data_IF_554995913958
#
_entry.id   IF_554995913958
#
_cell.length_a   1.000
_cell.length_b   1.000
_cell.length_c   1.000
_cell.angle_alpha   90.00
_cell.angle_beta   90.00
_cell.angle_gamma   90.00
#
_symmetry.space_group_name_H-M   'P 1'
#
loop_
_entity.id
_entity.type
_entity.pdbx_description
1 polymer ?
#
# COMPACT_ATOMS: atom_id res chain seq x y z
N UNK A 1 20.10 0.25 14.92
CA UNK A 1 19.93 0.55 15.88
C UNK A 1 18.04 -0.01 16.55
N UNK A 2 17.76 -1.21 16.98
CA UNK A 2 18.57 -2.57 16.35
C UNK A 2 17.47 -3.50 16.11
N UNK A 3 17.64 -4.00 15.19
CA UNK A 3 16.70 -5.01 14.77
C UNK A 3 16.78 -6.56 15.64
N UNK A 4 15.65 -7.53 15.99
CA UNK A 4 15.77 -8.60 16.86
C UNK A 4 16.94 -9.18 16.41
N UNK A 5 17.92 -10.15 17.20
CA UNK A 5 19.45 -10.68 17.29
C UNK A 5 19.43 -11.46 16.41
N UNK A 6 19.94 -11.02 15.04
CA UNK A 6 19.44 -11.79 13.28
C UNK A 6 20.99 -11.89 14.18
N UNK A 7 21.97 -13.64 13.44
CA UNK A 7 23.29 -13.59 13.67
C UNK A 7 23.95 -12.54 13.01
N UNK A 8 25.14 -12.32 13.56
CA UNK A 8 26.22 -11.65 12.21
C UNK A 8 26.33 -12.65 11.13
N UNK A 9 26.74 -12.04 9.60
CA UNK A 9 27.63 -12.61 8.70
C UNK A 9 28.95 -13.42 9.62
N UNK A 10 28.76 -14.49 9.39
CA UNK A 10 30.33 -15.04 9.78
C UNK A 10 31.56 -15.44 8.59
N UNK A 11 31.23 -14.98 7.43
CA UNK A 11 32.00 -14.80 6.45
C UNK A 11 32.51 -13.16 6.75
N UNK A 12 34.21 -13.07 7.07
CA UNK A 12 34.39 -12.01 6.88
C UNK A 12 34.45 -10.74 5.59
N UNK A 13 34.08 -11.34 4.48
CA UNK A 13 34.00 -10.48 2.99
C UNK A 13 32.51 -10.14 3.13
N UNK A 14 31.55 -11.54 3.72
CA UNK A 14 30.15 -10.84 3.96
C UNK A 14 29.92 -9.44 5.11
N UNK A 15 30.65 -9.51 5.96
CA UNK A 15 30.88 -9.01 6.90
C UNK A 15 31.42 -7.20 6.83
N UNK A 16 32.15 -7.16 5.46
CA UNK A 16 32.62 -6.18 4.72
C UNK A 16 31.45 -5.80 3.97
N UNK A 17 30.67 -6.10 3.21
CA UNK A 17 29.26 -6.25 2.57
C UNK A 17 28.67 -5.58 3.11
N UNK A 18 28.12 -5.85 4.29
CA UNK A 18 27.18 -5.55 5.96
C UNK A 18 27.72 -3.98 5.95
N UNK A 19 29.25 -3.73 6.35
CA UNK A 19 29.52 -2.52 7.26
C UNK A 19 28.75 -1.34 5.71
N UNK A 20 29.85 -1.97 4.35
CA UNK A 20 28.97 -0.91 3.27
C UNK A 20 27.85 -0.91 3.09
N UNK A 21 26.80 -1.93 3.05
CA UNK A 21 25.56 -1.45 2.82
C UNK A 21 24.64 -0.82 4.33
N UNK A 22 25.56 -0.98 5.54
CA UNK A 22 25.21 0.07 6.73
C UNK A 22 25.47 1.71 5.99
N UNK A 23 26.47 1.88 5.38
CA UNK A 23 26.62 2.94 5.37
C UNK A 23 25.80 3.65 4.18
N UNK A 24 25.86 2.73 2.95
CA UNK A 24 24.44 2.90 2.18
C UNK A 24 23.25 3.57 2.54
N UNK A 25 22.96 2.28 3.87
CA UNK A 25 21.38 2.73 4.22
C UNK A 25 21.72 4.14 5.06
N UNK A 26 22.35 4.57 5.91
CA UNK A 26 22.45 5.73 6.51
C UNK A 26 22.71 6.73 5.89
N UNK A 27 23.42 7.22 4.40
CA UNK A 27 23.15 7.99 3.58
C UNK A 27 21.76 8.21 2.92
N UNK A 28 21.34 7.12 2.63
CA UNK A 28 19.55 7.70 2.61
C UNK A 28 18.40 7.35 3.55
N UNK A 29 19.08 7.85 4.89
CA UNK A 29 18.57 7.83 6.24
C UNK A 29 18.40 9.26 5.51
N UNK A 30 20.04 9.98 5.52
CA UNK A 30 20.31 11.61 5.75
C UNK A 30 19.36 12.24 4.37
N UNK A 31 19.29 11.88 3.46
CA UNK A 31 18.59 12.34 2.23
C UNK A 31 17.01 12.39 2.57
N UNK A 32 16.33 11.32 3.44
CA UNK A 32 15.05 11.74 3.55
C UNK A 32 15.03 12.57 4.91
N UNK A 33 15.67 12.70 5.33
CA UNK A 33 15.47 13.81 6.33
C UNK A 33 15.76 14.81 6.03
N UNK A 34 16.80 15.15 4.67
CA UNK A 34 16.51 16.65 4.27
C UNK A 34 15.43 16.76 3.69
N UNK A 35 14.41 18.35 4.30
CA UNK A 35 13.35 18.63 3.88
C UNK A 35 13.88 20.32 2.90
N UNK A 36 14.71 20.25 2.85
CA UNK A 36 15.44 22.05 2.72
C UNK A 36 15.28 22.35 0.89
N UNK A 37 15.50 21.25 0.27
CA UNK A 37 15.03 20.63 -1.21
C UNK A 37 14.44 19.50 -1.98
N UNK A 38 13.88 19.40 -2.92
CA UNK A 38 13.35 18.39 -3.48
C UNK A 38 14.49 17.36 -4.01
N UNK A 39 14.57 15.98 -3.99
CA UNK A 39 15.27 15.12 -4.03
C UNK A 39 15.32 14.89 -5.53
N UNK A 40 16.30 14.91 -6.23
CA UNK A 40 16.56 14.57 -7.28
C UNK A 40 17.29 13.29 -7.65
N UNK A 41 16.92 13.18 -8.87
CA UNK A 41 17.33 11.32 -9.73
C UNK A 41 18.90 11.08 -9.22
N UNK A 42 19.99 12.62 -9.80
CA UNK A 42 21.47 12.23 -9.43
C UNK A 42 21.98 12.21 -7.85
N UNK A 43 20.95 12.54 -6.80
CA UNK A 43 21.10 11.86 -5.54
C UNK A 43 21.15 10.75 -5.29
N UNK A 44 19.91 9.88 -6.05
CA UNK A 44 20.07 8.74 -5.67
C UNK A 44 20.33 7.33 -6.45
N UNK A 45 20.69 7.43 -7.80
CA UNK A 45 20.98 7.02 -8.80
C UNK A 45 22.76 6.61 -8.14
N UNK A 46 23.37 7.24 -7.59
CA UNK A 46 24.98 6.41 -7.37
C UNK A 46 24.97 5.40 -6.15
N UNK A 47 23.64 5.45 -5.05
CA UNK A 47 23.74 5.37 -4.06
C UNK A 47 23.10 3.79 -4.46
N UNK A 48 22.25 3.88 -5.75
CA UNK A 48 21.53 2.46 -6.05
C UNK A 48 22.47 1.36 -6.59
N UNK A 49 23.60 2.25 -7.60
CA UNK A 49 24.81 1.53 -8.24
C UNK A 49 25.76 1.09 -7.22
N UNK A 50 25.73 1.72 -6.31
CA UNK A 50 26.53 1.37 -5.20
C UNK A 50 26.15 -0.09 -4.40
N UNK A 51 24.40 0.11 -4.65
CA UNK A 51 23.89 -0.98 -3.70
C UNK A 51 23.58 -2.18 -4.57
N UNK A 52 23.90 -1.97 -6.05
CA UNK A 52 23.51 -3.22 -6.93
C UNK A 52 24.95 -4.01 -6.86
N UNK A 53 25.90 -3.03 -6.85
CA UNK A 53 27.75 -3.43 -7.01
C UNK A 53 27.73 -4.78 -5.53
N UNK A 54 27.35 -3.98 -4.35
CA UNK A 54 27.47 -4.97 -2.89
C UNK A 54 26.82 -6.27 -3.19
N UNK A 55 25.66 -6.56 -3.92
CA UNK A 55 24.86 -7.69 -4.39
C UNK A 55 25.21 -8.38 -4.91
N UNK A 56 26.28 -7.84 -5.96
CA UNK A 56 26.95 -8.78 -7.15
C UNK A 56 28.07 -9.65 -6.22
N UNK A 57 28.73 -8.55 -5.34
CA UNK A 57 29.79 -9.45 -4.80
C UNK A 57 29.21 -10.56 -3.83
N UNK A 58 27.74 -10.35 -3.04
CA UNK A 58 27.29 -11.01 -2.04
C UNK A 58 27.00 -12.01 -3.11
N UNK A 59 26.84 -12.43 -4.29
CA UNK A 59 25.85 -13.33 -4.89
C UNK A 59 27.11 -14.38 -5.35
N UNK A 60 28.41 -13.44 -5.66
CA UNK A 60 29.61 -14.09 -5.83
C UNK A 60 30.34 -15.04 -4.25
N UNK A 61 30.00 -14.28 -3.62
CA UNK A 61 30.48 -14.78 -2.02
C UNK A 61 29.74 -16.07 -1.57
N UNK A 62 28.31 -15.66 -1.49
CA UNK A 62 27.48 -17.09 -1.62
C UNK A 62 27.98 -18.07 -2.58
N UNK A 63 27.68 -17.86 -3.95
CA UNK A 63 27.82 -18.94 -4.50
C UNK A 63 29.26 -19.85 -4.59
N UNK A 64 30.00 -19.08 -3.92
CA UNK A 64 31.53 -19.59 -3.42
C UNK A 64 31.40 -20.61 -2.03
N UNK A 65 30.58 -20.12 -1.87
CA UNK A 65 30.60 -20.07 -0.08
C UNK A 65 29.51 -21.77 -0.02
N UNK A 66 28.64 -21.81 -1.19
CA UNK A 66 27.41 -22.01 -0.97
C UNK A 66 26.29 -21.52 0.51
N UNK A 67 26.87 -20.20 0.96
CA UNK A 67 26.01 -20.17 2.23
C UNK A 67 24.84 -19.52 1.76
N UNK A 68 23.36 -19.80 2.36
CA UNK A 68 22.22 -19.41 1.67
C UNK A 68 21.44 -19.27 3.29
N UNK A 69 21.93 -18.82 4.42
CA UNK A 69 21.94 -18.74 5.69
C UNK A 69 20.79 -17.12 5.71
N UNK A 70 19.88 -16.80 6.12
CA UNK A 70 19.46 -15.20 6.11
C UNK A 70 20.45 -14.97 7.48
N UNK A 71 20.99 -13.59 7.26
CA UNK A 71 21.64 -13.24 8.75
C UNK A 71 21.13 -11.47 8.49
N UNK A 72 22.21 -10.83 9.29
CA UNK A 72 22.02 -9.25 9.68
C UNK A 72 22.26 -8.73 7.93
N UNK A 73 23.00 -8.97 7.46
CA UNK A 73 23.53 -8.19 5.91
C UNK A 73 21.75 -8.41 4.96
N UNK A 74 21.31 -9.77 5.22
CA UNK A 74 19.73 -9.51 4.73
C UNK A 74 18.87 -8.71 5.26
N UNK A 75 18.85 -8.61 6.70
CA UNK A 75 18.07 -7.45 6.85
C UNK A 75 18.16 -5.66 6.47
N UNK A 76 19.63 -5.45 6.68
CA UNK A 76 19.91 -4.38 6.24
C UNK A 76 19.65 -4.06 4.45
N UNK A 77 20.33 -5.15 3.81
CA UNK A 77 20.07 -5.15 2.23
C UNK A 77 18.72 -4.74 2.19
N UNK A 78 17.82 -5.47 2.74
CA UNK A 78 16.41 -5.47 2.63
C UNK A 78 15.78 -3.73 2.69
N UNK A 79 16.40 -3.04 3.78
CA UNK A 79 16.36 -2.01 4.58
C UNK A 79 16.72 -0.54 3.18
N UNK A 80 18.04 -0.98 2.84
CA UNK A 80 18.49 -0.65 1.50
C UNK A 80 17.03 -0.09 0.23
N UNK A 81 16.94 -1.22 0.00
CA UNK A 81 16.05 -1.64 -1.57
C UNK A 81 14.53 -1.21 -0.91
N UNK A 82 14.29 -1.07 0.35
CA UNK A 82 12.83 -0.79 0.75
C UNK A 82 13.30 0.52 0.55
N UNK A 83 14.13 1.47 1.05
CA UNK A 83 14.67 2.76 1.04
C UNK A 83 14.90 3.39 -0.39
N UNK A 84 15.49 2.79 -1.11
CA UNK A 84 15.84 3.11 -2.95
C UNK A 84 14.48 3.11 -3.43
N UNK A 85 13.76 1.83 -3.09
CA UNK A 85 12.32 1.66 -4.14
C UNK A 85 11.51 2.84 -3.70
N UNK A 86 10.99 3.43 -2.34
CA UNK A 86 10.26 4.60 -1.99
C UNK A 86 11.12 5.97 -2.53
N UNK A 87 12.27 6.01 -2.94
CA UNK A 87 13.20 7.26 -3.18
C UNK A 87 12.51 7.14 -4.83
N UNK A 88 12.77 6.03 -5.52
CA UNK A 88 12.52 5.81 -7.24
C UNK A 88 10.95 6.46 -7.07
N UNK A 89 9.58 6.12 -6.04
CA UNK A 89 8.92 6.72 -6.07
C UNK A 89 8.68 8.11 -5.85
N UNK A 90 9.34 8.52 -4.79
CA UNK A 90 9.16 10.24 -5.14
C UNK A 90 10.30 10.92 -6.08
N UNK A 91 10.61 10.46 -6.65
CA UNK A 91 11.72 11.24 -7.64
C UNK A 91 10.55 11.12 -9.07
N UNK A 92 9.45 9.83 -8.98
CA UNK A 92 8.48 9.89 -10.32
C UNK A 92 8.92 8.94 -10.84
N UNK A 93 9.85 8.18 -10.71
CA UNK A 93 10.20 7.10 -11.59
C UNK A 93 9.69 5.43 -11.40
N UNK A 94 8.04 5.80 -11.12
CA UNK A 94 7.21 4.70 -10.44
C UNK A 94 7.71 3.65 -11.24
N UNK A 95 7.81 3.89 -12.81
CA UNK A 95 7.62 2.68 -14.20
C UNK A 95 9.13 1.59 -14.43
N UNK A 96 10.33 2.58 -13.04
CA UNK A 96 11.66 1.62 -12.97
C UNK A 96 11.21 0.50 -11.95
N UNK A 97 12.00 -0.64 -12.51
CA UNK A 97 12.49 -2.03 -11.43
C UNK A 97 12.37 -1.48 -9.97
N UNK A 98 13.03 -0.81 -9.42
CA UNK A 98 13.60 -0.44 -8.05
C UNK A 98 12.56 0.12 -7.52
N UNK A 99 11.64 0.89 -8.20
CA UNK A 99 10.52 1.49 -7.48
C UNK A 99 9.74 0.32 -6.89
N UNK A 100 9.23 -1.19 -7.82
CA UNK A 100 8.77 -2.03 -7.36
C UNK A 100 8.64 -2.67 -5.90
N UNK A 101 10.18 -2.64 -5.27
CA UNK A 101 10.73 -3.75 -4.33
C UNK A 101 9.27 -3.09 -2.91
N UNK A 102 9.48 -1.96 -2.50
CA UNK A 102 8.70 -1.85 -0.92
C UNK A 102 7.33 -1.99 -1.69
N UNK A 103 7.08 -2.61 -2.54
CA UNK A 103 5.73 -2.78 -2.91
C UNK A 103 5.28 -4.07 -2.72
N UNK A 104 6.53 -5.31 -3.23
CA UNK A 104 6.56 -6.76 -3.35
C UNK A 104 6.89 -6.94 -1.66
N UNK A 105 7.37 -6.38 -1.08
CA UNK A 105 7.53 -6.67 -0.04
C UNK A 105 6.74 -6.42 1.21
N UNK A 106 5.70 -4.96 0.85
CA UNK A 106 4.40 -4.98 1.82
C UNK A 106 3.47 -5.82 1.50
N UNK A 107 3.67 -6.30 0.17
CA UNK A 107 2.56 -7.69 -0.48
C UNK A 107 2.95 -8.72 0.51
N UNK A 108 4.30 -9.37 0.39
CA UNK A 108 4.71 -10.78 1.81
C UNK A 108 4.17 -10.56 2.37
N UNK A 109 4.39 -8.89 3.64
CA UNK A 109 3.74 -9.15 4.76
C UNK A 109 2.41 -9.26 4.69
N UNK A 110 1.44 -8.49 3.80
CA UNK A 110 0.07 -9.08 3.84
C UNK A 110 -0.35 -10.18 3.63
N UNK A 111 0.52 -11.06 2.84
CA UNK A 111 0.42 -12.52 2.86
C UNK A 111 0.63 -13.24 3.22
N UNK A 112 1.77 -12.54 4.03
CA UNK A 112 2.18 -13.27 5.78
C UNK A 112 0.49 -13.54 6.69
N UNK A 113 0.19 -12.38 6.51
CA UNK A 113 -0.94 -12.17 7.64
C UNK A 113 -2.24 -12.42 7.37
N UNK A 114 -2.73 -12.84 5.89
CA UNK A 114 -3.52 -13.69 5.55
C UNK A 114 -3.90 -14.81 5.99
N UNK A 115 -2.43 -15.67 5.81
CA UNK A 115 -2.16 -16.89 5.46
C UNK A 115 -2.40 -17.10 7.34
N UNK A 116 -1.56 -16.26 8.36
CA UNK A 116 -1.73 -16.72 9.70
C UNK A 116 -3.27 -16.71 10.33
N UNK A 117 -3.91 -15.47 9.73
CA UNK A 117 -5.30 -15.28 10.17
C UNK A 117 -6.30 -16.16 9.99
N UNK A 118 -6.44 -16.24 8.61
CA UNK A 118 -7.36 -17.16 7.68
C UNK A 118 -8.31 -16.46 7.53
N UNK A 119 -8.30 -14.71 7.43
CA UNK A 119 -9.47 -14.13 7.23
C UNK A 119 -9.19 -12.87 6.11
N UNK A 120 -9.70 -13.99 5.22
CA UNK A 120 -9.29 -12.95 3.74
C UNK A 120 -10.64 -13.09 2.72
N UNK A 121 -11.46 -11.91 2.02
CA UNK A 121 -11.91 -12.55 0.76
C UNK A 121 -11.50 -12.24 -0.49
N UNK A 122 -12.32 -13.14 -1.48
CA UNK A 122 -11.72 -12.69 -3.26
C UNK A 122 -11.14 -11.76 -3.56
N UNK A 123 -12.05 -10.60 -2.97
CA UNK A 123 -11.73 -9.08 -3.40
C UNK A 123 -10.76 -9.49 -3.04
N UNK A 124 -9.69 -9.04 -1.76
CA UNK A 124 -8.51 -8.92 -0.97
C UNK A 124 -7.09 -9.73 -1.78
N UNK A 125 -7.84 -10.86 -2.31
CA UNK A 125 -7.25 -11.91 -3.02
C UNK A 125 -6.93 -11.15 -4.63
N UNK A 126 -7.82 -11.00 -5.45
CA UNK A 126 -8.18 -10.31 -6.72
C UNK A 126 -7.42 -8.77 -6.98
N UNK A 127 -7.28 -7.92 -6.19
CA UNK A 127 -6.39 -6.97 -5.67
C UNK A 127 -4.73 -7.42 -5.88
N UNK A 128 -4.28 -8.41 -4.77
CA UNK A 128 -2.93 -8.44 -4.68
C UNK A 128 -2.50 -9.58 -5.82
N UNK A 129 -3.12 -9.96 -6.73
CA UNK A 129 -3.29 -11.01 -7.87
C UNK A 129 -3.51 -10.19 -9.28
N UNK A 130 -4.07 -8.69 -8.77
CA UNK A 130 -3.63 -7.90 -10.51
C UNK A 130 -2.21 -6.98 -10.36
N UNK A 131 -1.90 -6.53 -8.97
CA UNK A 131 -0.54 -6.12 -9.14
C UNK A 131 0.59 -7.12 -8.76
N UNK A 132 0.57 -8.10 -8.86
CA UNK A 132 1.55 -9.29 -8.69
C UNK A 132 1.90 -9.27 -9.82
N UNK A 133 0.39 -10.12 -10.71
CA UNK A 133 1.08 -9.85 -12.10
C UNK A 133 1.65 -8.90 -13.20
N UNK A 134 1.20 -7.94 -12.77
CA UNK A 134 1.45 -6.48 -13.75
C UNK A 134 2.83 -6.66 -12.80
N UNK A 135 3.27 -6.45 -12.10
CA UNK A 135 4.86 -6.45 -11.64
C UNK A 135 5.81 -7.71 -11.84
N UNK A 136 5.12 -9.72 -12.21
CA UNK A 136 5.76 -10.03 -12.57
C UNK A 136 6.19 -9.87 -14.85
N UNK A 137 4.75 -8.91 -15.28
CA UNK A 137 5.28 -9.07 -16.27
C UNK A 137 6.02 -8.07 -16.80
N UNK A 138 5.95 -6.71 -15.55
CA UNK A 138 6.95 -5.27 -16.00
C UNK A 138 8.29 -6.31 -15.71
N UNK A 139 9.04 -7.03 -15.09
CA UNK A 139 10.12 -7.76 -14.79
C UNK A 139 10.44 -8.66 -15.73
N UNK A 140 9.67 -9.16 -16.49
CA UNK A 140 9.62 -10.10 -17.77
C UNK A 140 9.85 -9.12 -18.72
N UNK A 141 9.40 -8.28 -19.26
CA UNK A 141 9.59 -7.42 -20.44
C UNK A 141 11.04 -6.90 -19.88
N UNK A 142 11.60 -6.02 -18.32
CA UNK A 142 12.85 -5.65 -18.56
C UNK A 142 13.79 -6.43 -18.71
N UNK A 143 14.04 -8.35 -18.34
CA UNK A 143 14.74 -9.02 -18.59
C UNK A 143 14.80 -9.13 -20.11
N UNK A 144 13.89 -8.89 -21.26
CA UNK A 144 13.97 -9.39 -22.24
C UNK A 144 14.00 -8.18 -23.75
N UNK A 145 13.70 -6.64 -23.21
CA UNK A 145 13.33 -5.65 -24.22
C UNK A 145 14.62 -4.50 -23.73
N UNK A 146 14.54 -4.08 -22.25
CA UNK A 146 14.85 -3.68 -21.60
C UNK A 146 16.43 -3.72 -21.22
N UNK A 147 17.28 -2.98 -22.45
CA UNK A 147 18.65 -2.08 -21.58
C UNK A 147 19.10 -2.04 -20.75
N UNK A 148 18.21 -0.81 -20.56
CA UNK A 148 18.52 0.21 -19.33
C UNK A 148 19.70 -0.22 -17.96
N UNK A 149 20.46 0.92 -17.49
CA UNK A 149 20.93 0.57 -16.88
C UNK A 149 20.83 0.19 -15.37
N UNK A 150 19.78 0.69 -15.02
CA UNK A 150 18.79 0.60 -13.98
C UNK A 150 17.89 -0.76 -13.82
N UNK A 151 17.79 -1.89 -14.82
CA UNK A 151 17.76 -3.53 -14.77
C UNK A 151 18.61 -4.05 -14.63
N UNK A 152 19.43 -4.17 -13.64
CA UNK A 152 20.33 -4.87 -13.22
C UNK A 152 20.04 -6.18 -13.24
N UNK A 153 20.64 -7.38 -13.75
CA UNK A 153 20.26 -8.77 -13.59
C UNK A 153 20.17 -9.37 -12.19
N UNK A 154 20.93 -8.98 -11.14
CA UNK A 154 20.94 -9.10 -10.37
C UNK A 154 19.75 -8.37 -8.87
N UNK A 155 19.46 -7.33 -9.45
CA UNK A 155 18.08 -6.79 -8.96
C UNK A 155 17.09 -7.81 -9.51
N UNK A 156 16.51 -7.43 -10.86
CA UNK A 156 15.70 -8.71 -11.45
C UNK A 156 15.63 -10.24 -11.40
N UNK A 157 16.74 -10.64 -10.50
CA UNK A 157 16.81 -12.26 -10.10
C UNK A 157 16.06 -11.83 -8.79
N UNK A 158 16.34 -11.21 -7.82
CA UNK A 158 16.09 -11.01 -6.78
C UNK A 158 14.58 -10.52 -6.65
N UNK A 159 14.30 -9.83 -7.25
CA UNK A 159 12.32 -9.61 -7.62
C UNK A 159 12.12 -10.68 -8.08
N UNK A 160 12.30 -11.48 -9.14
CA UNK A 160 11.36 -12.31 -9.53
C UNK A 160 11.24 -13.08 -8.59
N UNK A 161 12.66 -13.53 -7.53
CA UNK A 161 12.47 -14.71 -6.59
C UNK A 161 10.94 -14.46 -6.13
N UNK A 162 11.16 -12.82 -5.29
CA UNK A 162 10.33 -12.40 -4.00
C UNK A 162 9.08 -12.37 -5.00
N UNK A 163 8.60 -12.09 -5.69
CA UNK A 163 7.51 -12.31 -6.86
C UNK A 163 7.14 -13.36 -6.82
N UNK A 164 7.47 -14.51 -6.87
CA UNK A 164 7.20 -15.76 -7.45
C UNK A 164 7.10 -16.51 -5.73
N UNK A 165 7.53 -15.61 -4.83
CA UNK A 165 7.31 -16.57 -3.23
C UNK A 165 6.05 -15.86 -3.17
N UNK A 166 5.56 -14.58 -3.12
CA UNK A 166 4.27 -14.16 -3.15
C UNK A 166 3.30 -14.55 -3.95
N UNK A 167 3.60 -14.95 -5.52
CA UNK A 167 2.61 -15.69 -6.41
C UNK A 167 2.20 -17.31 -6.02
N UNK A 168 2.79 -17.76 -5.44
CA UNK A 168 3.08 -19.04 -4.83
C UNK A 168 1.70 -19.33 -3.18
N UNK A 169 2.35 -18.05 -2.48
CA UNK A 169 1.56 -18.20 -1.41
C UNK A 169 0.48 -17.01 -1.79
N UNK A 170 -0.18 -16.57 -2.68
CA UNK A 170 -1.29 -16.34 -3.43
C UNK A 170 -2.02 -17.60 -3.67
N UNK A 171 -1.38 -18.23 -4.56
CA UNK A 171 -2.32 -19.88 -4.82
C UNK A 171 -2.70 -20.20 -3.72
N UNK A 172 -2.25 -20.79 -2.45
CA UNK A 172 -2.30 -21.12 -1.48
C UNK A 172 -3.75 -20.97 -0.71
N UNK A 173 -3.65 -19.69 -0.54
CA UNK A 173 -4.43 -18.59 -0.38
C UNK A 173 -5.91 -18.65 -1.06
N UNK A 174 -5.65 -18.62 -1.97
CA UNK A 174 -6.99 -19.02 -3.15
C UNK A 174 -7.67 -20.73 -3.21
N UNK A 175 -6.21 -21.34 -3.53
CA UNK A 175 -6.99 -22.62 -3.02
C UNK A 175 -8.00 -23.08 -1.95
N UNK A 176 -7.58 -22.53 -0.87
CA UNK A 176 -7.70 -22.54 0.10
C UNK A 176 -9.41 -22.42 0.28
N UNK A 177 -9.49 -21.10 -0.29
CA UNK A 177 -10.98 -19.69 -0.87
C UNK A 177 -11.86 -20.93 -1.38
N UNK A 178 -11.20 -21.61 -2.23
CA UNK A 178 -11.85 -22.58 -3.24
C UNK A 178 -12.74 -23.75 -3.00
N UNK A 179 -12.54 -24.36 -1.63
CA UNK A 179 -12.95 -24.92 -0.43
C UNK A 179 -14.35 -25.06 -0.46
N UNK A 180 -15.11 -23.64 -0.55
CA UNK A 180 -15.89 -22.74 0.01
C UNK A 180 -16.62 -22.52 -1.76
N UNK A 181 -17.93 -22.84 -1.47
CA UNK A 181 -18.61 -23.06 -2.79
C UNK A 181 -19.72 -22.14 -2.55
N UNK A 182 -20.64 -21.30 -3.69
CA UNK A 182 -21.79 -20.95 -3.48
C UNK A 182 -22.80 -21.81 -2.79
N UNK A 183 -24.03 -20.98 -2.21
CA UNK A 183 -23.70 -19.65 -2.30
C UNK A 183 -23.22 -18.56 -0.98
N UNK A 184 -22.24 -19.88 -0.19
CA UNK A 184 -21.39 -19.47 1.16
C UNK A 184 -20.50 -18.32 0.98
N UNK A 185 -19.88 -18.46 -0.76
CA UNK A 185 -18.91 -17.34 -0.40
C UNK A 185 -19.21 -15.98 -0.42
N UNK A 186 -20.28 -15.63 -0.51
CA UNK A 186 -21.21 -14.21 -0.39
C UNK A 186 -21.66 -14.23 1.47
N UNK A 187 -21.68 -15.33 2.15
CA UNK A 187 -22.15 -15.32 3.55
C UNK A 187 -20.56 -15.12 3.91
N UNK A 188 -19.45 -15.66 3.62
CA UNK A 188 -18.06 -15.76 3.91
C UNK A 188 -17.64 -14.12 3.86
N UNK A 189 -17.64 -13.47 2.72
CA UNK A 189 -17.40 -12.58 2.70
C UNK A 189 -18.12 -11.34 3.53
N UNK A 190 -19.28 -11.69 3.81
CA UNK A 190 -20.28 -10.71 4.93
C UNK A 190 -19.80 -10.73 6.02
N UNK A 191 -19.43 -12.30 6.58
CA UNK A 191 -19.07 -12.25 7.86
C UNK A 191 -17.20 -11.69 8.19
N UNK A 192 -16.64 -11.75 7.38
CA UNK A 192 -15.27 -10.80 7.12
C UNK A 192 -15.56 -9.37 6.99
N UNK A 193 -16.67 -9.07 6.66
CA UNK A 193 -16.87 -7.67 6.72
C UNK A 193 -17.27 -7.17 8.17
N UNK A 194 -18.61 -7.93 8.19
CA UNK A 194 -18.44 -7.79 10.13
C UNK A 194 -17.66 -7.72 10.73
N UNK A 195 -16.57 -8.87 10.81
CA UNK A 195 -15.44 -8.98 11.60
C UNK A 195 -14.34 -7.87 11.29
N UNK A 196 -13.97 -7.07 10.32
CA UNK A 196 -13.18 -5.78 10.42
C UNK A 196 -14.35 -4.37 10.88
N UNK A 197 -15.35 -4.69 10.98
CA UNK A 197 -16.37 -3.25 11.17
C UNK A 197 -16.26 -3.56 12.83
N UNK A 198 -16.57 -4.66 13.11
CA UNK A 198 -16.08 -4.87 14.59
C UNK A 198 -14.89 -4.81 15.40
N UNK A 199 -13.72 -5.20 14.77
CA UNK A 199 -12.56 -4.30 15.07
C UNK A 199 -12.15 -3.16 14.68
N UNK A 200 -12.54 -2.48 13.95
CA UNK A 200 -13.01 -0.70 13.62
C UNK A 200 -13.02 -0.38 14.85
N UNK A 201 -14.36 -0.85 14.81
CA UNK A 201 -15.47 -0.08 16.49
C UNK A 201 -14.47 -0.30 17.41
N UNK A 202 -14.04 -1.11 18.05
CA UNK A 202 -12.96 -1.50 18.98
C UNK A 202 -12.12 -0.55 19.40
N UNK A 203 -11.33 0.06 18.10
CA UNK A 203 -9.97 0.49 18.23
C UNK A 203 -10.29 2.38 18.42
N UNK A 204 -11.55 2.93 17.74
CA UNK A 204 -12.06 4.02 18.04
C UNK A 204 -12.50 4.77 18.92
N UNK A 205 -11.69 5.86 18.98
CA UNK A 205 -11.56 6.59 20.46
C UNK A 205 -12.61 6.47 21.18
N UNK A 206 -13.95 6.63 21.11
CA UNK A 206 -15.03 6.79 21.71
C UNK A 206 -15.43 5.15 21.15
N UNK A 207 -15.78 4.00 22.02
CA UNK A 207 -16.08 3.10 21.79
C UNK A 207 -17.94 2.91 21.94
N UNK A 208 -18.25 2.29 20.60
CA UNK A 208 -19.79 2.44 20.80
C UNK A 208 -20.74 0.57 20.38
N UNK A 209 -21.20 0.38 22.05
CA UNK A 209 -21.75 -0.69 22.50
C UNK A 209 -22.74 -0.74 21.34
N UNK A 210 -23.67 0.46 20.61
CA UNK A 210 -24.81 0.25 19.84
C UNK A 210 -24.33 -0.30 17.99
N UNK A 211 -23.16 0.40 18.33
CA UNK A 211 -22.71 -0.05 16.99
C UNK A 211 -22.26 -1.98 16.74
N UNK A 212 -21.39 -2.06 17.63
CA UNK A 212 -21.32 -3.67 17.77
C UNK A 212 -22.69 -4.21 17.78
N UNK A 213 -23.42 -3.87 18.86
CA UNK A 213 -24.90 -4.81 18.92
C UNK A 213 -25.62 -4.89 17.58
N UNK A 214 -25.71 -4.08 16.61
CA UNK A 214 -26.03 -3.98 15.34
C UNK A 214 -25.40 -4.71 14.44
N UNK A 215 -24.25 -4.73 14.35
CA UNK A 215 -23.29 -5.77 13.79
C UNK A 215 -23.03 -7.33 14.26
N UNK A 216 -23.89 -7.29 15.30
CA UNK A 216 -24.19 -8.60 16.40
C UNK A 216 -25.60 -9.48 15.94
N UNK A 217 -26.56 -8.28 15.70
CA UNK A 217 -27.74 -8.90 14.55
C UNK A 217 -27.93 -9.44 13.45
N UNK A 218 -26.48 -8.23 12.77
CA UNK A 218 -26.59 -9.25 11.25
C UNK A 218 -25.75 -10.68 11.38
N UNK A 219 -25.20 -10.41 12.62
CA UNK A 219 -24.63 -11.95 12.48
C UNK A 219 -25.43 -12.85 12.98
N UNK A 220 -26.31 -12.56 13.74
CA UNK A 220 -27.43 -13.57 14.34
C UNK A 220 -28.44 -14.03 13.23
N UNK A 221 -28.69 -12.86 12.45
CA UNK A 221 -29.96 -13.09 11.30
C UNK A 221 -28.96 -14.09 10.03
N UNK A 222 -27.72 -14.44 9.81
CA UNK A 222 -26.69 -14.92 9.37
C UNK A 222 -26.89 -16.25 9.90
N UNK A 223 -26.99 -16.35 11.50
CA UNK A 223 -26.73 -17.91 12.17
C UNK A 223 -28.08 -18.15 11.54
N UNK A 224 -29.34 -17.81 11.78
CA UNK A 224 -30.93 -18.46 11.41
C UNK A 224 -30.39 -19.43 9.96
N UNK A 225 -29.84 -19.70 9.48
CA UNK A 225 -29.32 -19.81 7.83
C UNK A 225 -28.73 -21.28 8.76
N UNK A 226 -28.11 -21.40 9.80
CA UNK A 226 -27.58 -22.90 10.19
C UNK A 226 -28.62 -23.95 10.91
N UNK A 227 -28.08 -25.12 10.86
CA UNK A 227 -28.95 -26.48 11.29
C UNK A 227 -27.46 -27.12 12.43
N UNK A 228 -27.33 -26.37 13.67
CA UNK A 228 -26.25 -26.79 14.78
C UNK A 228 -25.44 -25.66 14.22
N UNK A 229 -24.14 -26.52 14.08
CA UNK A 229 -22.44 -25.82 13.42
C UNK A 229 -22.29 -26.08 12.30
N UNK A 230 -23.47 -26.35 11.27
CA UNK A 230 -23.49 -26.35 9.67
C UNK A 230 -24.56 -25.18 8.81
N UNK A 231 -23.83 -24.32 7.86
CA UNK A 231 -25.15 -24.35 6.86
C UNK A 231 -25.57 -25.06 6.19
N UNK A 232 -27.20 -24.87 5.83
CA UNK A 232 -27.56 -25.43 4.72
C UNK A 232 -28.28 -24.72 4.19
N UNK A 233 -28.60 -25.48 2.90
CA UNK A 233 -29.92 -24.86 1.85
C UNK A 233 -31.05 -24.73 2.13
N UNK A 234 -31.92 -24.42 1.14
CA UNK A 234 -33.07 -24.35 1.50
C UNK A 234 -33.86 -25.81 1.16
N UNK A 235 -33.71 -26.30 0.25
CA UNK A 235 -33.62 -27.60 0.10
C UNK A 235 -33.25 -28.78 1.43
N UNK A 236 -32.40 -28.22 2.58
CA UNK A 236 -31.72 -29.08 3.29
C UNK A 236 -30.21 -29.54 3.48
N UNK A 237 -29.98 -29.36 1.81
CA UNK A 237 -28.68 -30.37 1.72
C UNK A 237 -26.96 -29.56 2.26
N UNK A 238 -26.18 -29.73 2.45
CA UNK A 238 -25.42 -29.05 2.96
C UNK A 238 -24.14 -28.59 1.53
N UNK A 239 -23.98 -27.30 1.84
CA UNK A 239 -23.43 -26.81 0.90
C UNK A 239 -21.81 -27.11 0.98
N UNK A 240 -21.17 -26.70 -0.08
CA UNK A 240 -19.60 -27.05 0.14
C UNK A 240 -18.81 -25.91 0.84
N UNK A 241 -17.90 -26.46 1.88
CA UNK A 241 -17.30 -25.07 2.88
C UNK A 241 -18.44 -24.60 4.08
N UNK A 242 -19.30 -25.41 4.10
CA UNK A 242 -20.37 -25.69 5.42
C UNK A 242 -19.92 -25.46 6.79
N UNK A 243 -18.87 -26.15 7.02
CA UNK A 243 -18.04 -26.36 8.45
C UNK A 243 -17.39 -25.34 8.51
N UNK A 244 -16.16 -24.69 7.09
CA UNK A 244 -15.39 -23.76 7.28
C UNK A 244 -16.43 -22.25 7.35
N UNK A 245 -17.24 -22.36 6.89
CA UNK A 245 -18.45 -21.03 7.03
C UNK A 245 -19.01 -20.90 8.63
N UNK A 246 -19.30 -22.26 9.29
CA UNK A 246 -19.44 -22.67 10.69
C UNK A 246 -18.83 -22.26 12.09
N UNK A 247 -17.41 -22.46 11.61
CA UNK A 247 -16.46 -22.07 12.54
C UNK A 247 -16.20 -20.67 12.07
N UNK A 248 -16.19 -20.09 11.11
CA UNK A 248 -15.62 -18.63 10.97
C UNK A 248 -16.87 -17.63 11.98
N UNK A 249 -18.39 -18.52 11.19
CA UNK A 249 -19.22 -17.61 11.88
C UNK A 249 -18.97 -17.50 13.71
N UNK A 250 -19.01 -18.38 14.15
CA UNK A 250 -18.37 -18.69 15.61
C UNK A 250 -16.97 -17.99 16.21
N UNK A 251 -16.16 -18.01 15.57
CA UNK A 251 -15.42 -17.40 15.96
C UNK A 251 -15.46 -15.31 15.53
N UNK A 252 -15.99 -14.75 14.77
CA UNK A 252 -16.62 -13.64 14.55
C UNK A 252 -18.21 -13.31 15.84
N UNK A 253 -18.68 -14.11 16.37
CA UNK A 253 -19.44 -13.91 16.94
C UNK A 253 -18.98 -13.94 18.53
N UNK A 254 -18.13 -14.91 18.58
CA UNK A 254 -17.04 -14.80 20.36
C UNK A 254 -16.67 -13.51 19.57
N UNK A 255 -15.86 -12.93 18.92
CA UNK A 255 -14.89 -12.15 18.86
C UNK A 255 -15.91 -10.79 19.46
N UNK A 256 -17.35 -10.76 18.66
CA UNK A 256 -18.45 -9.60 18.73
C UNK A 256 -18.57 -9.81 20.66
N UNK A 257 -18.69 -10.38 21.40
CA UNK A 257 -19.07 -10.92 22.49
C UNK A 257 -18.01 -10.21 23.39
N UNK A 258 -16.32 -10.73 23.49
CA UNK A 258 -15.17 -10.16 23.58
C UNK A 258 -15.63 -8.77 23.54
N UNK A 259 -15.49 -7.95 22.65
CA UNK A 259 -15.28 -6.84 22.52
C UNK A 259 -16.49 -6.23 22.79
N UNK A 260 -17.70 -6.41 23.53
CA UNK A 260 -18.90 -5.76 23.98
C UNK A 260 -18.36 -6.23 25.66
N UNK A 261 -17.81 -6.90 26.33
CA UNK A 261 -17.32 -7.21 27.33
C UNK A 261 -16.06 -5.84 27.94
N UNK A 262 -15.15 -5.68 26.75
CA UNK A 262 -13.65 -5.24 26.84
C UNK A 262 -14.10 -4.05 26.39
N UNK A 263 -14.70 -3.60 25.41
CA UNK A 263 -15.40 -2.05 24.88
C UNK A 263 -13.75 -1.15 24.74
N UNK A 264 -13.31 -1.60 24.24
CA UNK A 264 -11.87 -1.31 23.60
C UNK A 264 -10.68 -0.82 24.71
N UNK A 265 -11.15 -1.22 25.79
CA UNK A 265 -10.00 -1.00 26.83
C UNK A 265 -9.00 -2.34 26.83
N UNK A 266 -7.82 -1.61 26.70
CA UNK A 266 -6.42 -2.22 26.51
C UNK A 266 -5.89 -2.83 28.06
N UNK A 267 -5.32 -4.10 27.94
CA UNK A 267 -4.79 -3.99 29.64
C UNK A 267 -3.48 -2.96 29.67
N UNK A 268 -3.42 -2.49 30.81
CA UNK A 268 -2.10 -1.81 31.56
C UNK A 268 -0.66 -2.07 30.50
N UNK A 269 -0.21 -3.28 30.54
CA UNK A 269 1.15 -3.53 30.28
C UNK A 269 1.22 -3.96 29.10
N UNK A 270 0.05 -3.71 28.47
CA UNK A 270 0.17 -3.82 26.39
C UNK A 270 0.30 -1.95 25.77
N UNK A 271 -0.61 -1.63 26.45
CA UNK A 271 -1.27 0.16 26.62
C UNK A 271 0.22 0.50 25.55
N UNK A 272 1.45 0.41 25.95
CA UNK A 272 2.45 1.40 24.92
C UNK A 272 2.38 1.19 23.46
N UNK A 273 2.77 -0.22 23.53
CA UNK A 273 2.81 -0.73 21.48
C UNK A 273 1.22 -0.64 21.50
N UNK A 274 -0.16 -0.76 21.82
CA UNK A 274 -1.07 -0.26 21.84
C UNK A 274 -1.16 0.70 21.26
N UNK A 275 -0.78 2.50 21.69
CA UNK A 275 -0.79 3.10 21.73
C UNK A 275 -0.23 3.89 20.06
N UNK A 276 0.86 3.18 19.98
CA UNK A 276 1.74 3.41 19.32
C UNK A 276 0.97 2.83 17.56
N UNK A 277 0.46 1.51 17.76
CA UNK A 277 -0.26 1.34 16.58
C UNK A 277 -1.47 1.86 16.08
N UNK A 278 -2.23 2.33 17.17
CA UNK A 278 -3.65 3.18 16.82
C UNK A 278 -2.66 4.65 16.84
N UNK A 279 -2.14 5.65 16.93
CA UNK A 279 -1.11 6.47 16.34
C UNK A 279 -0.86 6.21 15.12
N UNK A 280 -0.13 5.37 14.82
CA UNK A 280 0.11 5.06 12.77
C UNK A 280 -1.12 4.47 12.51
N UNK A 281 -1.96 3.74 12.99
CA UNK A 281 -3.33 3.42 12.02
C UNK A 281 -4.20 5.00 11.92
N UNK A 282 -4.01 5.73 12.93
CA UNK A 282 -4.31 6.99 12.73
C UNK A 282 -3.69 7.95 11.77
N UNK A 283 -2.58 8.37 11.94
CA UNK A 283 -1.83 8.70 11.23
C UNK A 283 -2.15 8.81 9.43
N UNK A 284 -1.86 7.23 9.01
CA UNK A 284 -1.97 6.84 7.58
C UNK A 284 -3.50 7.57 7.68
N UNK A 285 -4.31 6.91 7.89
CA UNK A 285 -5.98 7.15 7.66
C UNK A 285 -6.29 8.11 7.68
N UNK A 286 -5.74 9.25 8.21
CA UNK A 286 -5.63 10.71 7.75
C UNK A 286 -4.75 11.34 6.56
N UNK A 287 -4.20 10.29 6.76
CA UNK A 287 -3.00 10.57 5.35
C UNK A 287 -4.11 10.23 4.45
N UNK A 288 -4.74 9.37 4.00
CA UNK A 288 -5.30 8.63 3.22
C UNK A 288 -6.61 9.39 2.90
N UNK A 289 -7.69 10.22 3.82
CA UNK A 289 -8.39 11.00 3.40
C UNK A 289 -8.13 12.63 2.84
N UNK A 290 -6.81 12.99 3.20
CA UNK A 290 -6.50 14.24 2.82
C UNK A 290 -5.82 14.30 1.42
N UNK A 291 -5.71 13.11 1.16
CA UNK A 291 -4.62 13.09 -0.03
C UNK A 291 -3.25 13.49 0.56
N UNK A 292 -2.96 13.30 0.85
CA UNK A 292 -1.65 14.31 1.63
C UNK A 292 -0.82 15.43 1.16
N UNK A 293 -0.73 16.30 1.07
CA UNK A 293 0.15 17.31 0.09
C UNK A 293 1.58 17.65 0.40
N UNK A 294 2.17 16.77 1.73
CA UNK A 294 3.54 16.99 2.22
C UNK A 294 3.62 15.54 2.70
N UNK A 295 3.64 14.28 2.24
CA UNK A 295 3.98 13.40 2.37
C UNK A 295 4.95 13.08 1.35
N UNK A 296 6.15 12.81 1.92
CA UNK A 296 6.78 11.83 0.62
C UNK A 296 6.83 10.32 0.71
N UNK A 297 6.76 10.09 -0.29
CA UNK A 297 6.73 8.29 -0.13
C UNK A 297 7.75 7.59 0.17
N UNK A 298 8.44 8.23 0.59
CA UNK A 298 10.59 7.49 1.64
C UNK A 298 9.48 7.73 3.28
N UNK A 299 8.57 8.26 3.68
CA UNK A 299 7.85 8.93 4.89
C UNK A 299 7.29 7.07 5.42
N UNK A 300 6.69 6.47 3.94
CA UNK A 300 6.26 5.15 4.51
C UNK A 300 7.39 4.30 5.25
N UNK A 301 9.04 4.81 5.50
CA UNK A 301 9.37 3.57 5.75
C UNK A 301 9.46 4.07 7.13
N UNK A 302 9.40 4.95 7.63
CA UNK A 302 9.44 4.86 9.18
C UNK A 302 7.85 4.02 10.04
N UNK A 303 7.08 4.17 9.29
CA UNK A 303 5.60 3.61 9.63
C UNK A 303 5.89 2.41 9.56
N UNK A 304 6.42 1.56 7.86
CA UNK A 304 7.03 0.24 7.97
C UNK A 304 7.69 -0.06 8.81
N UNK A 305 9.08 0.69 9.24
CA UNK A 305 10.27 0.01 10.40
C UNK A 305 9.16 -0.32 11.94
N UNK A 306 8.36 1.07 12.17
CA UNK A 306 7.72 0.85 13.25
C UNK A 306 7.13 0.26 13.34
N UNK A 307 6.15 -0.55 12.63
CA UNK A 307 5.37 -2.05 12.31
C UNK A 307 6.40 -3.41 12.04
N UNK A 308 7.01 -3.05 11.80
CA UNK A 308 8.16 -4.88 11.44
C UNK A 308 8.90 -4.40 12.71
N UNK A 309 8.79 -3.57 13.22
CA UNK A 309 9.80 -4.07 14.80
C UNK A 309 8.61 -4.66 15.58
N UNK A 310 7.49 -4.07 15.71
CA UNK A 310 6.73 -4.37 16.74
C UNK A 310 6.50 -6.10 15.99
N UNK A 311 5.75 -6.10 14.81
CA UNK A 311 5.16 -7.14 14.19
C UNK A 311 6.35 -8.51 14.62
N UNK A 312 7.58 -8.13 14.47
CA UNK A 312 8.65 -9.32 14.51
C UNK A 312 9.29 -9.06 16.02
N UNK A 313 8.46 -8.31 17.24
CA UNK A 313 8.78 -8.64 18.14
C UNK A 313 8.04 -9.97 18.87
N UNK A 314 7.24 -10.41 18.38
CA UNK A 314 6.23 -11.80 18.66
C UNK A 314 7.07 -13.20 18.92
N UNK A 315 6.53 -13.66 19.69
CA UNK A 315 7.40 -15.13 19.88
C UNK A 315 5.89 -16.18 19.54
N UNK A 316 6.69 -17.43 18.81
CA UNK A 316 5.63 -18.55 18.34
C UNK A 316 4.02 -17.29 17.96
N UNK A 317 3.70 -16.04 16.90
CA UNK A 317 3.06 -15.55 16.47
C UNK A 317 2.05 -14.48 18.22
N UNK A 318 2.83 -14.93 19.11
CA UNK A 318 2.29 -14.30 20.39
C UNK A 318 3.01 -13.07 20.41
N UNK A 319 2.17 -11.66 21.20
CA UNK A 319 2.85 -10.84 21.78
C UNK A 319 3.16 -10.98 23.04
N UNK A 320 4.11 -10.68 24.05
CA UNK A 320 4.54 -10.80 25.66
C UNK A 320 4.91 -9.27 26.19
N UNK A 321 4.21 -9.11 27.32
CA UNK A 321 4.79 -8.11 28.20
C UNK A 321 6.22 -8.24 28.53
N UNK A 322 6.90 -6.72 29.46
CA UNK A 322 7.37 -6.77 29.86
C UNK A 322 8.15 -8.18 31.00
N UNK A 323 7.44 -8.90 31.48
CA UNK A 323 7.35 -9.85 32.42
C UNK A 323 7.44 -11.17 31.85
N UNK A 324 7.52 -11.30 30.42
CA UNK A 324 7.31 -12.47 29.29
C UNK A 324 5.95 -13.23 29.90
N UNK A 325 4.62 -12.78 29.85
CA UNK A 325 3.66 -13.63 29.83
C UNK A 325 2.91 -12.96 28.36
N UNK A 326 2.34 -13.92 28.25
CA UNK A 326 1.62 -13.90 26.90
C UNK A 326 0.37 -13.11 26.70
N UNK A 327 0.41 -12.48 25.65
CA UNK A 327 -0.81 -11.58 25.60
C UNK A 327 -2.21 -12.34 25.07
N UNK A 328 -3.17 -12.30 25.60
CA UNK A 328 -4.73 -12.74 25.52
C UNK A 328 -5.24 -12.42 24.19
N UNK A 329 -6.14 -13.42 23.67
CA UNK A 329 -7.08 -13.01 22.83
C UNK A 329 -7.01 -11.98 22.17
N UNK A 330 -7.70 -11.19 23.46
CA UNK A 330 -8.47 -9.53 22.38
C UNK A 330 -7.34 -9.13 22.82
N UNK A 331 -6.27 -8.98 23.43
CA UNK A 331 -5.12 -8.18 23.19
C UNK A 331 -4.45 -8.21 21.67
N UNK A 332 -4.01 -9.48 21.79
CA UNK A 332 -3.36 -10.25 20.23
C UNK A 332 -3.75 -10.15 19.19
N UNK A 333 -5.36 -10.29 19.19
CA UNK A 333 -6.33 -9.79 17.77
C UNK A 333 -6.36 -8.37 17.41
N UNK A 334 -6.40 -7.55 18.85
CA UNK A 334 -6.40 -6.24 18.43
C UNK A 334 -5.25 -5.35 18.15
N UNK A 335 -4.22 -6.21 18.36
CA UNK A 335 -2.90 -5.01 17.83
C UNK A 335 -2.58 -5.91 17.01
N UNK A 336 -3.17 -7.32 16.03
CA UNK A 336 -2.84 -7.75 15.11
C UNK A 336 -3.61 -6.66 14.05
N UNK A 337 -4.62 -6.31 14.14
CA UNK A 337 -5.96 -6.14 13.39
C UNK A 337 -5.15 -4.18 13.14
N UNK A 338 -4.43 -3.83 13.88
CA UNK A 338 -4.20 -2.56 13.92
C UNK A 338 -3.29 -2.60 12.65
N UNK A 339 -1.74 -3.85 12.93
CA UNK A 339 -0.34 -3.96 12.18
C UNK A 339 -0.89 -4.30 10.67
N UNK A 340 -2.27 -5.34 10.45
CA UNK A 340 -2.66 -5.65 8.96
C UNK A 340 -3.34 -4.26 8.66
N UNK A 341 -4.06 -3.53 9.64
CA UNK A 341 -4.92 -2.48 8.69
C UNK A 341 -3.65 -1.30 8.67
N UNK A 342 -2.46 -1.11 9.16
CA UNK A 342 -1.69 0.28 8.41
C UNK A 342 -0.91 -0.66 7.53
N UNK A 343 -0.99 -1.58 7.31
CA UNK A 343 -0.09 -2.21 6.02
C UNK A 343 -0.97 -2.23 5.26
N UNK A 344 -2.44 -2.10 5.07
CA UNK A 344 -3.02 -2.05 4.10
C UNK A 344 -3.30 -0.66 3.38
N UNK A 345 -2.42 -0.07 4.46
CA UNK A 345 -2.88 1.86 3.74
C UNK A 345 -1.45 2.32 3.42
N UNK A 346 -0.35 1.58 3.93
CA UNK A 346 1.05 1.63 3.15
C UNK A 346 0.97 1.04 1.94
N UNK A 347 0.32 -0.03 1.39
CA UNK A 347 0.06 -0.74 0.21
C UNK A 347 -0.51 0.11 -0.78
N UNK A 348 -1.90 0.61 0.08
CA UNK A 348 -2.97 1.53 -1.05
C UNK A 348 -1.76 2.66 -1.38
N UNK A 349 -0.57 3.22 -0.60
CA UNK A 349 -0.73 4.64 -0.70
C UNK A 349 0.78 4.14 -1.73
N UNK A 350 1.48 3.21 -1.44
CA UNK A 350 2.13 2.69 -2.71
C UNK A 350 1.85 2.63 -4.73
N UNK A 351 0.64 1.64 -4.02
CA UNK A 351 0.02 2.30 -5.03
C UNK A 351 -1.18 3.65 -6.18
N UNK A 352 -0.76 4.11 -4.97
CA UNK A 352 -1.35 5.85 -5.56
C UNK A 352 -0.43 6.73 -5.47
N UNK A 353 0.83 6.32 -5.47
CA UNK A 353 1.97 7.23 -5.83
C UNK A 353 1.96 7.19 -7.67
N UNK A 354 2.11 8.69 -8.17
CA UNK A 354 2.03 8.80 -9.19
C UNK A 354 3.38 9.40 -9.93
N UNK A 355 3.60 8.95 -11.27
CA UNK A 355 4.93 9.05 -11.40
C UNK A 355 5.47 10.66 -11.85
N UNK A 356 5.16 11.43 -10.79
CA UNK A 356 5.45 12.82 -10.79
C UNK A 356 6.41 13.17 -9.72
N UNK A 357 7.82 13.33 -10.19
CA UNK A 357 8.41 14.07 -9.28
C UNK A 357 8.30 15.39 -8.49
N UNK A 358 8.55 15.44 -6.55
CA UNK A 358 8.31 15.97 -5.83
C UNK A 358 8.17 17.63 -6.25
N UNK A 359 9.48 17.97 -7.42
CA UNK A 359 9.42 19.34 -7.94
C UNK A 359 7.85 19.71 -8.65
N UNK A 360 7.47 18.83 -9.50
CA UNK A 360 6.67 19.03 -10.21
C UNK A 360 5.24 18.83 -9.23
N UNK A 361 4.77 18.45 -8.31
CA UNK A 361 3.66 18.41 -7.38
C UNK A 361 2.51 19.50 -7.40
N UNK A 362 3.30 20.93 -7.13
CA UNK A 362 2.63 21.87 -7.30
C UNK A 362 1.90 21.98 -8.34
N UNK A 363 2.45 21.83 -9.56
CA UNK A 363 2.23 22.13 -11.13
C UNK A 363 0.76 20.85 -11.27
N UNK A 364 1.26 19.86 -11.13
CA UNK A 364 -0.08 18.50 -11.25
C UNK A 364 -1.24 18.75 -10.23
N UNK A 365 -0.84 18.96 -8.62
CA UNK A 365 -1.89 19.35 -8.05
C UNK A 365 -2.87 20.25 -8.25
N UNK A 366 -2.33 21.49 -9.45
CA UNK A 366 -3.31 22.64 -9.58
C UNK A 366 -4.04 21.85 -10.66
N UNK A 367 -3.47 21.15 -11.67
CA UNK A 367 -3.79 20.93 -13.18
C UNK A 367 -4.83 19.97 -12.62
N UNK A 368 -4.77 18.45 -11.46
CA UNK A 368 -5.91 17.83 -10.95
C UNK A 368 -7.21 18.72 -10.14
N UNK A 369 -6.69 19.52 -9.87
CA UNK A 369 -7.95 20.55 -8.89
C UNK A 369 -9.01 20.89 -9.90
N UNK A 370 -8.07 21.47 -11.12
CA UNK A 370 -8.60 22.23 -12.45
C UNK A 370 -9.47 21.06 -12.82
N UNK A 371 -9.19 19.70 -13.23
CA UNK A 371 -9.30 19.02 -14.13
C UNK A 371 -10.82 18.49 -13.20
N UNK A 372 -10.83 18.40 -12.26
CA UNK A 372 -11.76 18.37 -10.80
C UNK A 372 -13.09 18.82 -11.27
N UNK A 373 -12.81 20.45 -11.37
CA UNK A 373 -13.97 21.62 -11.74
C UNK A 373 -14.12 21.61 -13.18
N UNK A 374 -13.88 20.76 -14.04
CA UNK A 374 -13.93 21.38 -15.60
C UNK A 374 -15.32 20.14 -15.40
N UNK A 375 -14.75 18.95 -14.96
CA UNK A 375 -15.27 17.89 -15.00
C UNK A 375 -16.39 18.28 -14.13
N UNK A 376 -17.03 18.38 -13.37
CA UNK A 376 -17.84 19.22 -12.44
C UNK A 376 -18.48 19.99 -13.23
N UNK A 377 -18.32 20.70 -13.69
CA UNK A 377 -18.89 22.06 -14.67
C UNK A 377 -19.55 21.22 -16.01
N UNK A 378 -18.95 20.31 -16.17
CA UNK A 378 -19.76 19.31 -17.16
C UNK A 378 -20.83 18.49 -17.15
N UNK A 379 -20.78 18.00 -15.79
CA UNK A 379 -21.69 16.87 -14.99
C UNK A 379 -22.96 17.76 -14.82
N UNK A 380 -23.09 19.05 -14.31
CA UNK A 380 -24.01 20.04 -14.06
C UNK A 380 -24.42 20.92 -15.37
N UNK A 381 -24.62 20.32 -16.49
CA UNK A 381 -24.96 20.65 -17.74
C UNK A 381 -24.30 21.63 -18.46
N UNK A 382 -23.03 21.98 -18.13
CA UNK A 382 -21.83 22.70 -19.04
C UNK A 382 -21.74 24.67 -18.11
N UNK A 383 -21.97 25.35 -19.37
CA UNK A 383 -21.87 26.62 -19.19
C UNK A 383 -22.91 27.65 -19.56
N UNK A 384 -23.48 28.30 -19.23
CA UNK A 384 -24.54 29.41 -20.06
C UNK A 384 -24.00 30.21 -20.81
N UNK A 385 -22.49 30.73 -20.61
CA UNK A 385 -22.16 31.40 -22.05
C UNK A 385 -20.42 31.77 -21.68
N UNK A 386 -19.62 31.07 -22.87
CA UNK A 386 -18.17 31.20 -23.00
C UNK A 386 -17.91 31.65 -22.25
N UNK A 387 -17.64 32.96 -21.29
CA UNK A 387 -17.06 34.14 -20.74
C UNK A 387 -17.05 33.50 -19.60
N UNK A 388 -17.98 32.44 -18.86
CA UNK A 388 -18.00 31.75 -17.42
C UNK A 388 -16.67 30.59 -17.72
N UNK A 389 -15.83 30.02 -18.89
CA UNK A 389 -14.57 29.79 -19.01
C UNK A 389 -13.29 30.56 -19.06
N UNK A 390 -13.20 31.75 -18.58
CA UNK A 390 -12.26 32.63 -18.45
C UNK A 390 -11.58 32.35 -17.66
N UNK A 391 -12.25 31.68 -16.51
CA UNK A 391 -11.28 31.78 -14.77
C UNK A 391 -10.68 30.14 -15.46
N UNK A 392 -11.23 29.42 -16.09
CA UNK A 392 -10.54 28.10 -16.31
C UNK A 392 -9.43 28.42 -17.39
N UNK A 393 -9.74 28.94 -18.65
CA UNK A 393 -8.45 29.25 -19.64
C UNK A 393 -7.32 30.10 -18.83
N UNK A 394 -8.14 31.15 -18.21
CA UNK A 394 -6.42 31.81 -17.38
C UNK A 394 -5.60 31.07 -17.11
N UNK A 395 -6.28 30.14 -15.81
CA UNK A 395 -5.73 29.41 -14.76
C UNK A 395 -4.58 28.19 -16.08
N UNK A 396 -5.06 27.87 -17.00
CA UNK A 396 -5.02 26.81 -18.10
C UNK A 396 -3.51 27.74 -18.69
N UNK A 397 -3.54 28.69 -19.20
CA UNK A 397 -2.45 29.58 -19.59
C UNK A 397 -1.63 29.90 -19.01
N UNK A 398 -1.73 29.99 -17.46
CA UNK A 398 -0.88 30.69 -16.46
C UNK A 398 0.14 29.03 -16.40
N UNK A 399 -0.62 28.32 -15.79
CA UNK A 399 0.04 26.96 -16.17
C UNK A 399 1.03 26.53 -17.27
N UNK A 400 0.41 26.64 -18.21
CA UNK A 400 0.81 26.34 -19.54
C UNK A 400 2.19 27.16 -19.86
N UNK A 401 2.25 28.68 -19.94
CA UNK A 401 3.23 29.71 -19.64
C UNK A 401 4.68 29.43 -18.85
N UNK A 402 4.58 28.15 -17.40
CA UNK A 402 5.33 28.21 -17.01
C UNK A 402 6.43 26.92 -17.45
N UNK A 403 6.12 26.70 -18.68
CA UNK A 403 7.04 25.73 -20.07
C UNK A 403 7.90 26.32 -20.57
N UNK A 404 9.19 25.99 -20.53
CA UNK A 404 10.32 26.36 -20.94
C UNK A 404 10.82 25.59 -22.39
N UNK A 405 10.79 26.07 -23.54
CA UNK A 405 11.07 24.91 -24.64
C UNK A 405 10.13 24.20 -24.63
N UNK A 406 8.57 23.69 -24.08
CA UNK A 406 7.94 23.11 -23.89
C UNK A 406 7.65 21.66 -22.93
N UNK A 407 8.57 22.55 -21.88
CA UNK A 407 9.29 21.73 -20.52
C UNK A 407 8.67 22.54 -19.32
N UNK A 408 8.40 21.53 -18.27
CA UNK A 408 8.40 22.31 -16.73
C UNK A 408 9.90 22.20 -16.84
N UNK A 409 10.63 23.60 -16.37
CA UNK A 409 12.10 23.62 -15.81
C UNK A 409 11.70 24.11 -14.58
N UNK A 410 12.76 23.41 -13.35
CA UNK A 410 12.53 23.94 -12.03
C UNK A 410 13.56 24.23 -11.83
N UNK A 411 14.22 25.18 -11.24
CA UNK A 411 15.72 25.67 -10.23
C UNK A 411 16.89 25.26 -11.48
N UNK A 412 16.38 25.30 -12.89
CA UNK A 412 17.61 24.81 -14.43
C UNK A 412 17.27 23.56 -14.29
N UNK A 413 16.84 22.17 -13.58
CA UNK A 413 16.68 21.18 -13.73
C UNK A 413 15.39 20.81 -14.71
N UNK A 414 15.29 19.99 -14.82
CA UNK A 414 14.16 19.37 -15.92
C UNK A 414 13.65 18.13 -14.86
N UNK A 415 12.62 17.93 -14.19
CA UNK A 415 12.37 16.58 -12.95
C UNK A 415 11.39 16.05 -13.88
N UNK A 416 11.37 14.63 -13.20
CA UNK A 416 11.02 13.79 -13.89
C UNK A 416 9.45 14.16 -13.97
N UNK A 417 8.49 13.23 -14.56
CA UNK A 417 7.04 13.48 -14.42
C UNK A 417 6.35 14.30 -15.73
N UNK A 418 7.10 14.57 -16.29
CA UNK A 418 6.71 15.87 -17.52
C UNK A 418 5.94 15.28 -18.37
N UNK A 419 5.87 13.86 -18.43
CA UNK A 419 4.74 13.06 -19.39
C UNK A 419 3.24 13.68 -18.87
N UNK A 420 3.12 12.85 -17.67
CA UNK A 420 2.09 12.96 -16.74
C UNK A 420 1.57 14.29 -16.98
N UNK A 421 2.08 15.59 -16.54
CA UNK A 421 1.87 16.62 -16.19
C UNK A 421 1.60 17.25 -17.46
N UNK A 422 2.20 16.94 -18.53
CA UNK A 422 1.74 17.53 -19.88
C UNK A 422 0.51 16.76 -20.48
N UNK A 423 0.57 15.70 -20.45
CA UNK A 423 -0.92 14.54 -20.64
C UNK A 423 -1.84 15.29 -19.99
N UNK A 424 -1.71 15.70 -18.21
CA UNK A 424 -3.03 16.18 -17.60
C UNK A 424 -3.30 17.54 -18.20
N UNK A 425 -2.16 18.37 -18.29
CA UNK A 425 -2.34 20.00 -19.19
C UNK A 425 -3.25 19.72 -19.98
N UNK A 426 -2.87 18.79 -20.82
CA UNK A 426 -3.75 18.58 -22.17
C UNK A 426 -5.39 18.06 -22.22
N UNK A 427 -5.16 17.32 -21.39
CA UNK A 427 -6.79 16.87 -20.82
C UNK A 427 -7.33 18.26 -20.29
N UNK A 428 -6.78 18.82 -19.71
CA UNK A 428 -7.97 20.13 -19.27
C UNK A 428 -8.19 20.83 -20.25
N UNK A 429 -7.28 21.51 -21.41
CA UNK A 429 -7.28 22.27 -21.88
C UNK A 429 -8.13 21.34 -23.01
N UNK A 430 -8.42 20.88 -23.39
CA UNK A 430 -9.82 19.66 -23.89
C UNK A 430 -10.71 19.31 -23.41
N UNK A 431 -11.41 19.25 -22.25
CA UNK A 431 -12.15 19.51 -21.30
C UNK A 431 -12.79 20.80 -21.54
N UNK A 432 -12.00 21.94 -21.62
CA UNK A 432 -12.44 23.44 -21.44
C UNK A 432 -12.56 23.74 -22.93
N UNK A 433 -12.42 22.64 -24.07
CA UNK A 433 -12.63 23.35 -25.31
C UNK A 433 -13.72 22.26 -25.37
N UNK A 434 -14.18 21.29 -25.36
CA UNK A 434 -15.73 20.44 -25.12
C UNK A 434 -16.87 21.51 -24.81
N UNK A 435 -16.35 21.80 -23.17
CA UNK A 435 -17.51 23.21 -22.70
C UNK A 435 -18.25 24.31 -23.45
N UNK A 436 -16.96 24.75 -24.26
CA UNK A 436 -17.11 25.59 -24.93
C UNK A 436 -17.66 25.33 -26.45
N UNK A 437 -17.60 24.73 -26.70
CA UNK A 437 -18.09 23.67 -28.11
C UNK A 437 -19.66 23.62 -27.50
N UNK A 438 -19.41 22.83 -26.85
CA UNK A 438 -21.32 23.02 -25.86
C UNK A 438 -21.59 24.14 -25.78
N UNK A 439 -21.08 25.28 -25.32
CA UNK A 439 -21.91 26.81 -24.85
C UNK A 439 -22.10 27.23 -26.08
N UNK A 440 -21.02 27.34 -27.30
CA UNK A 440 -21.36 28.10 -28.63
C UNK A 440 -22.41 27.13 -29.15
N UNK A 441 -22.72 26.06 -29.48
CA UNK A 441 -23.80 25.15 -29.84
C UNK A 441 -24.96 25.57 -29.09
N UNK A 442 -25.41 25.92 -27.76
CA UNK A 442 -26.40 26.38 -26.81
C UNK A 442 -26.67 27.28 -27.13
N UNK A 443 -26.09 28.27 -27.69
CA UNK A 443 -26.41 29.23 -27.90
C UNK A 443 -26.95 29.88 -28.98
N UNK A 444 -26.34 29.20 -30.39
CA UNK A 444 -27.01 28.84 -31.73
C UNK A 444 -28.50 28.32 -31.58
N UNK A 445 -28.75 27.61 -30.79
CA UNK A 445 -30.14 27.05 -30.94
C UNK A 445 -31.33 27.78 -30.06
N UNK A 446 -30.72 28.66 -29.05
CA UNK A 446 -31.37 29.67 -28.51
C UNK A 446 -31.73 30.61 -29.47
N UNK A 447 -30.80 30.74 -30.80
CA UNK A 447 -31.25 32.19 -31.55
C UNK A 447 -31.85 31.53 -32.93
N UNK A 448 -32.09 30.25 -33.49
CA UNK A 448 -32.94 30.07 -34.51
C UNK A 448 -33.67 29.32 -34.01
N UNK A 449 -34.25 29.43 -32.71
CA UNK A 449 -36.21 29.29 -32.09
C UNK A 449 -37.09 30.07 -32.10
N UNK A 450 -36.40 31.48 -32.53
CA UNK A 450 -37.08 32.38 -32.12
C UNK A 450 -37.84 33.22 -33.54
#
# INVERSE_FOLDING_TARGET
>A
MDTPAVPLPQDAREQAVLDSLIVIRDKLLLLKQDRTTYIRSQDIIPLYDETISRVKELDEIRTETGNKEENRLDKVLESCFQLLSLFYLTIGRNNDIPASYALTSTIKRLLDHLTEADLYSAKDLESIKSTLSNLSNSITQAKTHDSKPENSPYLLKLLSNRVGKCLAMLENLQKRLGRIGEPLLATHEKLISILRSISLANTKAKFSSTEVQKLQKQLLDIGEKRKGDQFVNEDGSVPQGSVEIGELYQRVFKWSEIVLERKGIMPEQFRPTYHTLVGIRNELEKLSLTQAWALRETDLYDFQRQLDKIDESRQNGNFYDDKGRPADLYTQRTMLYLIRRSYAYIYSFILASEPVSEALLPIYNQLQTLKRCLIEVRNSGGVSSVRELYPYSMKLNSLDNLRVDGKFVVNGDIPEGQGSVSELLAECFDLSYDLRVAAEESATTDTDGK
#
